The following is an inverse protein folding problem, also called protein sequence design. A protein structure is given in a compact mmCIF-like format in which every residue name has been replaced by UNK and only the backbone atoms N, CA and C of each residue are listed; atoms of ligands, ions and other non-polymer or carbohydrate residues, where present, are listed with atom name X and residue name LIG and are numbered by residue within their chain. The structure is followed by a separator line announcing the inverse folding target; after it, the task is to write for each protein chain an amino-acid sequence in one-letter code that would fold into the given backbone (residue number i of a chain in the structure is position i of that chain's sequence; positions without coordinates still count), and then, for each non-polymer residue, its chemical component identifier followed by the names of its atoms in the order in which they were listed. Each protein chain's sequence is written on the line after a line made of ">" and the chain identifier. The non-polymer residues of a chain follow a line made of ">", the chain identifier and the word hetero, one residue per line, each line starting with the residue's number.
data_IF_612916483305
#
_entry.id   IF_612916483305
#
_cell.length_a   1.000
_cell.length_b   1.000
_cell.length_c   1.000
_cell.angle_alpha   90.00
_cell.angle_beta   90.00
_cell.angle_gamma   90.00
#
_symmetry.space_group_name_H-M   'P 1'
#
loop_
_entity.id
_entity.type
_entity.pdbx_description
1 polymer ?
#
# COMPACT_ATOMS: atom_id res chain seq x y z
N UNK A 1 6.84 55.49 1.91
CA UNK A 1 6.86 54.25 1.26
C UNK A 1 7.83 53.10 1.17
N UNK A 2 8.33 52.35 1.95
CA UNK A 2 9.50 51.49 1.31
C UNK A 2 9.05 50.12 0.99
N UNK A 3 8.97 50.09 -0.59
CA UNK A 3 8.82 49.47 -1.22
C UNK A 3 9.36 47.93 -0.78
N UNK A 4 8.50 46.52 -0.42
CA UNK A 4 8.84 45.54 -0.19
C UNK A 4 10.09 44.92 -1.20
N UNK A 5 11.30 44.79 -0.70
CA UNK A 5 12.56 44.26 -1.47
C UNK A 5 12.19 43.19 -1.99
N UNK A 6 11.37 41.80 -1.55
CA UNK A 6 10.78 40.79 -2.20
C UNK A 6 10.00 40.76 -3.43
N UNK A 7 9.22 42.26 -3.83
CA UNK A 7 8.19 42.25 -4.54
C UNK A 7 8.57 43.01 -5.77
N UNK A 8 10.27 43.14 -5.69
CA UNK A 8 10.84 44.05 -6.71
C UNK A 8 11.41 42.96 -7.30
N UNK A 9 11.56 41.65 -6.71
CA UNK A 9 12.31 40.34 -8.01
C UNK A 9 11.57 39.80 -8.70
N UNK A 10 11.84 39.80 -10.44
CA UNK A 10 11.49 39.04 -11.19
C UNK A 10 10.65 37.75 -10.58
N UNK A 11 9.37 37.88 -11.57
CA UNK A 11 8.30 36.30 -11.28
C UNK A 11 9.42 35.25 -11.40
N UNK A 12 10.63 34.95 -12.07
CA UNK A 12 10.93 34.08 -12.35
C UNK A 12 11.89 33.56 -11.63
N UNK A 13 12.32 34.45 -10.51
CA UNK A 13 13.14 34.19 -9.83
C UNK A 13 11.68 33.77 -8.42
N UNK A 14 11.01 34.71 -8.67
CA UNK A 14 9.67 34.46 -7.23
C UNK A 14 9.62 32.81 -7.63
N UNK A 15 8.82 32.34 -8.24
CA UNK A 15 8.92 31.04 -8.69
C UNK A 15 9.52 29.99 -7.95
N UNK A 16 11.38 30.35 -7.89
CA UNK A 16 12.15 29.69 -7.36
C UNK A 16 12.65 29.25 -5.67
N UNK A 17 11.64 30.55 -4.85
CA UNK A 17 11.46 30.86 -3.77
C UNK A 17 10.94 29.42 -2.90
N UNK A 18 9.87 28.91 -3.41
CA UNK A 18 9.32 27.82 -2.33
C UNK A 18 9.98 26.70 -2.48
N UNK A 19 11.28 25.96 -3.65
CA UNK A 19 12.87 25.39 -2.79
C UNK A 19 13.62 25.73 -1.58
N UNK A 20 13.60 26.80 -1.17
CA UNK A 20 14.39 27.73 -0.46
C UNK A 20 13.55 27.44 0.74
N UNK A 21 11.93 27.06 1.31
CA UNK A 21 11.33 27.09 2.54
C UNK A 21 11.47 25.94 3.39
N UNK A 22 11.47 25.58 4.57
CA UNK A 22 11.63 24.77 5.55
C UNK A 22 10.80 23.60 4.97
N UNK A 23 9.24 23.60 4.76
CA UNK A 23 8.72 23.03 4.66
C UNK A 23 6.99 23.59 4.22
N UNK A 24 5.79 22.93 3.93
CA UNK A 24 4.53 23.19 3.17
C UNK A 24 3.86 24.19 4.17
N UNK A 25 3.91 24.40 5.42
CA UNK A 25 3.52 25.68 6.39
C UNK A 25 3.88 27.05 5.76
N UNK A 26 5.26 26.93 5.48
CA UNK A 26 5.92 28.17 5.51
C UNK A 26 5.59 28.32 4.22
N UNK A 27 5.17 27.43 3.14
CA UNK A 27 4.92 27.90 1.97
C UNK A 27 3.46 28.54 1.80
N UNK A 28 2.51 27.73 2.40
CA UNK A 28 1.00 28.44 2.47
C UNK A 28 1.40 29.83 3.21
N UNK A 29 2.00 30.06 4.32
CA UNK A 29 1.97 31.45 4.83
C UNK A 29 2.72 32.49 4.18
N UNK A 30 3.47 32.01 3.12
CA UNK A 30 4.59 32.68 2.38
C UNK A 30 3.22 33.42 1.20
N UNK A 31 2.64 32.06 0.32
CA UNK A 31 1.62 32.69 -0.79
C UNK A 31 0.77 33.21 0.09
N UNK A 32 0.63 33.37 1.61
CA UNK A 32 -0.80 33.88 2.00
C UNK A 32 -0.36 35.61 2.23
N UNK A 33 0.62 36.03 2.01
CA UNK A 33 1.40 37.17 2.82
C UNK A 33 1.33 38.35 1.71
N UNK A 34 0.70 38.56 0.20
CA UNK A 34 -0.16 39.07 -0.40
C UNK A 34 -0.39 38.49 -1.51
N UNK A 35 -1.28 39.40 -2.82
CA UNK A 35 -2.08 39.05 -3.84
C UNK A 35 -0.91 38.67 -5.08
N UNK A 36 0.61 39.18 -5.11
CA UNK A 36 1.44 39.11 -5.79
C UNK A 36 2.12 37.45 -5.97
N UNK A 37 2.51 37.01 -4.97
CA UNK A 37 3.04 36.16 -4.19
C UNK A 37 1.91 35.16 -4.48
N UNK A 38 0.56 35.43 -3.86
CA UNK A 38 -0.35 34.30 -4.36
C UNK A 38 -0.37 34.06 -5.87
N UNK A 39 -0.43 35.12 -6.47
CA UNK A 39 -0.53 34.64 -7.86
C UNK A 39 0.72 33.93 -8.56
N UNK A 40 1.78 34.44 -8.18
CA UNK A 40 2.97 34.20 -8.60
C UNK A 40 3.07 32.69 -8.28
N UNK A 41 3.05 32.11 -7.01
CA UNK A 41 3.09 30.87 -6.40
C UNK A 41 1.94 29.82 -6.38
N UNK A 42 0.97 30.71 -7.34
CA UNK A 42 -0.36 29.32 -7.63
C UNK A 42 -0.67 27.71 -7.98
N UNK A 43 0.99 28.15 -9.16
CA UNK A 43 1.40 26.83 -9.16
C UNK A 43 2.54 26.28 -9.56
N UNK A 44 3.08 25.57 -7.59
CA UNK A 44 4.39 25.47 -7.56
C UNK A 44 4.56 24.12 -8.42
N UNK A 45 5.57 23.62 -8.56
CA UNK A 45 6.17 22.30 -8.81
C UNK A 45 5.85 21.07 -8.00
N UNK A 46 5.15 20.05 -8.67
CA UNK A 46 4.55 19.26 -7.78
C UNK A 46 5.69 18.06 -7.03
N UNK A 47 6.88 18.25 -7.51
CA UNK A 47 8.23 17.98 -7.17
C UNK A 47 8.47 18.46 -5.45
N UNK A 48 8.22 20.29 -5.82
CA UNK A 48 8.44 21.31 -4.45
C UNK A 48 8.25 20.88 -3.56
N UNK A 49 6.70 20.82 -3.86
CA UNK A 49 5.22 20.68 -2.70
C UNK A 49 5.51 19.45 -1.95
N UNK A 50 5.59 18.05 -2.97
CA UNK A 50 6.24 17.22 -1.96
C UNK A 50 7.33 17.03 -0.98
N UNK A 51 8.34 17.80 -1.30
CA UNK A 51 9.35 17.84 -0.61
C UNK A 51 9.47 18.81 0.42
N UNK A 52 8.21 19.92 0.50
CA UNK A 52 7.58 20.86 1.69
C UNK A 52 7.04 19.81 2.22
N UNK A 53 6.04 19.01 1.90
CA UNK A 53 5.03 17.73 2.68
C UNK A 53 6.19 16.79 3.45
N UNK A 54 7.29 16.33 3.17
CA UNK A 54 8.03 15.58 3.34
C UNK A 54 9.12 16.03 4.35
N UNK A 55 9.33 17.43 4.56
CA UNK A 55 10.39 18.28 5.21
C UNK A 55 9.08 18.51 6.86
N UNK A 56 8.16 18.57 6.53
CA UNK A 56 7.03 18.89 7.47
C UNK A 56 6.69 17.79 8.55
N UNK A 57 6.83 16.56 7.66
CA UNK A 57 7.01 15.08 8.26
C UNK A 57 7.92 15.15 9.50
N UNK A 58 8.92 15.83 9.38
CA UNK A 58 10.10 15.93 10.53
C UNK A 58 9.58 17.20 11.77
N UNK A 59 8.90 17.72 11.64
CA UNK A 59 8.95 18.70 12.31
C UNK A 59 7.90 19.19 13.37
N UNK A 60 6.76 18.90 12.71
CA UNK A 60 5.58 18.83 13.66
C UNK A 60 4.00 17.58 12.80
N UNK A 61 4.13 16.39 13.41
CA UNK A 61 3.78 14.94 13.21
C UNK A 61 2.46 15.39 12.34
N UNK A 62 2.17 15.57 10.80
CA UNK A 62 1.45 15.42 9.96
C UNK A 62 2.30 16.13 8.67
N UNK A 63 2.42 15.24 7.17
CA UNK A 63 1.84 13.82 7.22
C UNK A 63 2.43 13.27 7.94
N UNK A 64 2.43 11.55 8.22
CA UNK A 64 3.30 10.32 8.21
C UNK A 64 4.50 10.06 7.14
N UNK A 65 5.32 9.40 6.91
CA UNK A 65 6.05 9.40 5.84
C UNK A 65 5.72 8.28 5.39
N UNK A 66 4.76 7.43 5.45
CA UNK A 66 4.05 5.77 4.81
C UNK A 66 2.74 6.37 4.84
N UNK A 67 1.78 7.75 5.04
CA UNK A 67 1.27 8.40 4.34
C UNK A 67 1.71 8.73 3.12
N UNK A 68 2.59 9.52 2.83
CA UNK A 68 3.22 9.99 1.85
C UNK A 68 3.60 9.46 0.92
N UNK A 69 3.97 8.28 1.09
CA UNK A 69 4.92 7.22 0.27
C UNK A 69 3.46 6.21 -0.19
N UNK A 70 2.51 6.34 0.57
CA UNK A 70 1.01 5.67 -0.08
C UNK A 70 0.57 6.56 -1.30
N UNK A 71 0.50 7.94 -0.67
CA UNK A 71 -0.42 9.15 -1.65
C UNK A 71 0.74 9.14 -3.18
N UNK A 72 1.99 8.73 -3.04
CA UNK A 72 2.69 8.69 -4.52
C UNK A 72 2.92 7.85 -4.71
N UNK A 73 2.49 6.30 -4.68
CA UNK A 73 2.74 5.17 -4.67
C UNK A 73 2.49 5.21 -6.13
N UNK A 74 0.95 5.20 -6.58
CA UNK A 74 -0.01 5.04 -8.13
C UNK A 74 1.25 5.77 -9.11
N UNK A 75 1.84 7.17 -8.98
CA UNK A 75 2.56 7.48 -9.93
C UNK A 75 4.22 7.03 -10.15
N UNK A 76 4.62 6.35 -8.68
CA UNK A 76 6.14 5.83 -8.29
C UNK A 76 5.62 4.16 -9.29
N UNK A 77 4.72 3.61 -9.30
CA UNK A 77 4.44 2.36 -9.63
C UNK A 77 4.42 2.72 -11.46
N UNK A 78 3.64 3.74 -11.91
CA UNK A 78 3.80 4.36 -13.59
C UNK A 78 5.16 4.43 -13.45
N UNK A 79 6.17 5.38 -13.00
CA UNK A 79 7.50 5.56 -13.56
C UNK A 79 8.15 4.09 -13.24
N UNK A 80 7.93 3.24 -12.75
CA UNK A 80 8.92 2.26 -12.49
C UNK A 80 8.48 1.48 -13.56
N UNK A 81 7.25 0.99 -14.08
CA UNK A 81 6.83 0.34 -15.71
C UNK A 81 7.43 1.02 -16.68
N UNK A 82 8.48 2.33 -16.50
CA UNK A 82 8.61 3.05 -17.62
C UNK A 82 9.72 2.03 -18.26
N UNK A 83 10.43 1.36 -17.32
CA UNK A 83 11.83 0.51 -17.68
C UNK A 83 12.25 -0.89 -16.66
N UNK A 84 12.86 -1.28 -16.80
CA UNK A 84 13.49 -2.78 -16.16
C UNK A 84 14.40 -1.84 -15.13
N UNK A 85 15.16 -1.08 -15.76
CA UNK A 85 15.85 0.24 -14.83
C UNK A 85 15.21 0.87 -13.60
N UNK A 86 13.96 1.13 -13.97
CA UNK A 86 13.41 1.58 -12.92
C UNK A 86 12.81 1.12 -11.84
N UNK A 87 11.93 -0.11 -12.40
CA UNK A 87 11.66 -1.40 -11.82
C UNK A 87 12.69 -1.97 -10.54
N UNK A 88 13.91 -2.15 -10.97
CA UNK A 88 15.06 -2.23 -10.41
C UNK A 88 15.37 -1.22 -8.91
N UNK A 89 15.14 0.31 -9.32
CA UNK A 89 15.35 1.15 -8.36
C UNK A 89 14.14 1.08 -7.75
N UNK A 90 13.34 0.92 -8.18
CA UNK A 90 11.77 0.57 -7.00
C UNK A 90 12.29 -0.45 -5.95
N UNK A 91 12.65 -2.15 -6.10
CA UNK A 91 13.01 -2.82 -5.63
C UNK A 91 13.92 -2.66 -4.54
N UNK A 92 14.97 -1.94 -4.81
CA UNK A 92 16.05 -1.49 -4.32
C UNK A 92 15.11 -0.70 -2.62
N UNK A 93 14.64 0.60 -3.50
CA UNK A 93 14.01 1.30 -2.47
C UNK A 93 13.13 1.06 -1.45
N UNK A 94 12.34 -0.49 -2.07
CA UNK A 94 11.46 -1.23 -0.79
C UNK A 94 12.48 -1.56 0.30
N UNK A 95 13.66 -1.62 0.26
CA UNK A 95 14.42 -2.48 1.31
C UNK A 95 14.89 -1.67 2.22
N UNK A 96 14.64 -0.51 2.15
CA UNK A 96 14.87 0.49 3.12
C UNK A 96 13.27 0.86 3.37
N UNK A 97 12.30 -0.33 3.75
CA UNK A 97 10.31 0.49 3.66
C UNK A 97 9.95 1.33 2.65
N UNK A 98 8.94 1.91 3.67
CA UNK A 98 8.23 2.80 3.28
C UNK A 98 8.89 3.83 3.09
N UNK A 99 10.17 4.34 3.85
CA UNK A 99 10.81 5.70 4.01
C UNK A 99 11.56 5.53 2.87
N UNK A 100 12.22 4.72 2.26
CA UNK A 100 12.91 4.18 1.12
C UNK A 100 12.36 4.22 -0.24
N UNK A 101 10.66 3.92 -0.20
CA UNK A 101 9.55 4.46 -1.15
C UNK A 101 9.28 5.86 -1.31
N UNK A 102 9.08 6.32 -0.08
CA UNK A 102 9.23 8.22 0.31
C UNK A 102 10.37 8.89 -0.50
N UNK A 103 11.80 8.14 -0.38
CA UNK A 103 12.75 8.89 -0.98
C UNK A 103 13.07 8.41 -2.35
N UNK A 104 12.50 7.80 -2.54
CA UNK A 104 12.61 7.18 -4.45
C UNK A 104 11.61 8.10 -4.51
N UNK A 105 10.25 8.41 -3.79
CA UNK A 105 9.33 9.62 -4.61
C UNK A 105 9.92 10.70 -4.87
N UNK A 106 10.46 11.28 -3.60
CA UNK A 106 10.93 12.70 -3.91
C UNK A 106 12.32 12.77 -4.85
N UNK A 107 12.69 11.72 -5.53
CA UNK A 107 13.49 12.06 -6.93
C UNK A 107 12.80 12.07 -7.96
N UNK A 108 11.36 11.16 -8.48
CA UNK A 108 10.75 10.79 -9.52
C UNK A 108 9.37 10.98 -9.78
N UNK A 109 8.85 11.80 -8.42
CA UNK A 109 7.56 11.85 -8.37
C UNK A 109 6.87 13.49 -7.90
N UNK A 110 5.95 13.77 -7.79
CA UNK A 110 5.29 14.81 -7.13
C UNK A 110 3.59 14.43 -6.31
N UNK A 111 3.72 15.77 -5.91
CA UNK A 111 2.26 16.05 -5.29
C UNK A 111 1.91 17.72 -5.47
N UNK A 112 0.53 17.65 -6.16
CA UNK A 112 -0.46 18.72 -6.41
C UNK A 112 -0.87 19.28 -4.96
N UNK A 113 -0.93 20.41 -4.65
CA UNK A 113 -2.01 20.99 -3.90
C UNK A 113 -3.52 20.64 -4.06
N UNK A 114 -4.02 20.49 -5.32
CA UNK A 114 -5.14 20.03 -5.30
C UNK A 114 -5.29 18.50 -4.90
N UNK A 115 -4.27 17.79 -5.00
CA UNK A 115 -4.01 16.20 -4.37
C UNK A 115 -3.89 16.41 -3.24
N UNK A 116 -3.36 17.07 -2.44
CA UNK A 116 -3.14 17.01 -0.77
C UNK A 116 -4.64 17.70 -0.29
N UNK A 117 -5.66 18.38 -1.09
CA UNK A 117 -7.21 18.59 -0.52
C UNK A 117 -7.43 17.68 -0.91
N UNK A 118 -7.48 16.68 -1.94
CA UNK A 118 -8.17 15.36 -2.25
C UNK A 118 -8.01 14.48 -0.89
N UNK A 119 -6.67 14.19 -0.51
CA UNK A 119 -6.19 13.40 0.88
C UNK A 119 -6.69 13.52 1.94
N UNK A 120 -6.78 15.04 2.12
CA UNK A 120 -7.49 15.62 3.18
C UNK A 120 -8.79 15.18 3.24
N UNK A 121 -9.15 15.37 2.40
CA UNK A 121 -11.19 15.27 2.32
C UNK A 121 -10.91 13.53 2.43
N UNK A 122 -10.41 12.80 1.75
CA UNK A 122 -10.57 11.24 2.23
C UNK A 122 -10.03 10.61 3.46
N UNK A 123 -9.00 11.56 4.11
CA UNK A 123 -9.23 11.19 5.69
C UNK A 123 -10.00 10.85 6.27
N UNK A 124 -11.15 11.95 5.60
CA UNK A 124 -11.94 11.51 6.72
C UNK A 124 -13.16 10.51 6.27
N UNK A 125 -13.32 10.81 4.77
CA UNK A 125 -14.08 9.85 4.22
C UNK A 125 -13.90 8.71 3.93
N UNK A 126 -12.36 8.35 4.06
CA UNK A 126 -12.22 6.58 3.56
C UNK A 126 -11.33 6.24 4.56
N UNK A 127 -9.90 7.22 4.61
CA UNK A 127 -8.76 6.52 5.44
C UNK A 127 -9.51 5.74 6.83
N UNK A 128 -10.22 7.11 8.11
CA UNK A 128 -10.76 6.80 8.96
C UNK A 128 -11.45 5.80 9.76
N UNK A 129 -12.57 5.88 8.40
CA UNK A 129 -13.68 4.82 8.57
C UNK A 129 -13.47 3.37 8.35
N UNK A 130 -12.20 3.36 7.83
CA UNK A 130 -11.91 1.68 6.53
C UNK A 130 -10.86 1.43 8.00
N UNK A 131 -9.82 2.66 8.02
CA UNK A 131 -8.73 2.09 9.84
C UNK A 131 -10.20 1.82 10.93
N UNK A 132 -10.99 1.83 11.16
CA UNK A 132 -11.83 2.04 12.07
C UNK A 132 -12.34 0.07 11.99
N UNK A 133 -12.55 0.06 11.08
CA UNK A 133 -12.93 -1.35 10.49
C UNK A 133 -12.21 -2.62 10.72
N UNK A 134 -10.32 -1.97 10.00
CA UNK A 134 -9.82 -2.58 10.34
C UNK A 134 -9.35 -2.99 11.90
N UNK A 135 -9.59 -1.86 12.67
CA UNK A 135 -9.26 -2.14 14.06
C UNK A 135 -9.85 -3.28 14.71
N UNK A 136 -11.52 -3.43 14.28
CA UNK A 136 -12.17 -4.16 14.60
C UNK A 136 -11.65 -5.77 14.16
N UNK A 137 -10.95 -5.89 13.27
CA UNK A 137 -10.22 -7.24 12.83
C UNK A 137 -9.09 -7.38 13.17
N UNK A 138 -8.11 -6.39 13.87
CA UNK A 138 -6.66 -6.87 14.20
C UNK A 138 -6.01 -5.71 15.19
N UNK A 139 -6.77 -4.87 15.80
CA UNK A 139 -6.73 -3.65 16.67
C UNK A 139 -7.49 -3.88 18.02
N UNK A 140 -8.07 -2.94 18.85
CA UNK A 140 -7.99 -2.89 20.46
C UNK A 140 -9.80 -3.32 20.33
N UNK A 141 -10.54 -2.72 19.37
CA UNK A 141 -11.58 -3.08 18.98
C UNK A 141 -11.77 -4.28 19.02
N UNK A 142 -11.37 -5.00 18.08
CA UNK A 142 -11.30 -6.65 17.82
C UNK A 142 -11.20 -7.47 19.16
N UNK A 143 -10.06 -7.08 20.32
CA UNK A 143 -9.44 -7.76 21.70
C UNK A 143 -10.89 -7.12 22.91
N UNK A 144 -11.86 -6.14 22.18
CA UNK A 144 -12.83 -6.32 23.09
C UNK A 144 -13.70 -6.70 22.88
N UNK A 145 -13.83 -7.70 21.95
CA UNK A 145 -15.28 -8.67 21.29
C UNK A 145 -15.57 -9.56 22.85
N UNK A 146 -16.68 -9.45 23.43
CA UNK A 146 -16.91 -10.36 24.61
C UNK A 146 -16.46 -11.95 24.27
N UNK A 147 -15.65 -12.38 25.50
CA UNK A 147 -15.58 -14.16 25.45
C UNK A 147 -14.56 -13.96 24.48
N UNK A 148 -13.82 -12.76 24.35
CA UNK A 148 -12.88 -13.04 22.83
C UNK A 148 -11.84 -14.36 22.66
N UNK A 149 -11.36 -14.87 23.99
CA UNK A 149 -10.54 -16.19 23.87
C UNK A 149 -11.23 -17.90 23.94
N UNK A 150 -12.98 -17.22 24.35
CA UNK A 150 -13.51 -18.20 24.81
C UNK A 150 -14.97 -18.34 23.81
N UNK A 151 -14.84 -17.86 22.65
CA UNK A 151 -15.70 -18.78 21.42
C UNK A 151 -16.15 -16.83 21.17
N UNK A 152 -16.25 -16.27 21.15
CA UNK A 152 -16.20 -14.68 20.73
C UNK A 152 -16.08 -14.02 19.52
N UNK A 153 -14.88 -14.20 19.59
CA UNK A 153 -13.58 -14.08 18.59
C UNK A 153 -13.73 -15.83 17.08
N UNK A 154 -14.62 -15.65 16.35
CA UNK A 154 -14.00 -16.78 15.11
C UNK A 154 -12.78 -17.16 14.80
N UNK A 155 -11.70 -16.35 15.05
CA UNK A 155 -10.44 -16.63 15.22
C UNK A 155 -9.50 -15.78 16.11
N UNK A 156 -10.44 -15.99 16.94
CA UNK A 156 -8.90 -15.11 18.22
C UNK A 156 -7.37 -15.38 18.14
N UNK A 157 -6.71 -14.77 17.78
CA UNK A 157 -5.19 -14.90 18.00
C UNK A 157 -4.68 -13.22 18.42
N UNK A 158 -3.38 -13.60 18.91
CA UNK A 158 -2.18 -12.39 19.57
C UNK A 158 -1.80 -12.00 18.06
N UNK A 159 -2.30 -10.80 17.76
CA UNK A 159 -1.48 -9.80 16.99
C UNK A 159 -1.27 -8.64 17.36
N UNK A 160 -0.20 -8.34 17.37
CA UNK A 160 0.68 -6.85 17.76
C UNK A 160 0.79 -6.26 16.25
N UNK A 161 -0.18 -5.16 16.46
CA UNK A 161 -0.39 -4.02 14.90
C UNK A 161 -1.32 -2.89 15.33
N UNK A 162 -0.55 -2.38 14.09
CA UNK A 162 -1.37 -0.84 14.07
C UNK A 162 -2.42 -0.31 13.16
N UNK A 163 -3.62 -0.78 13.44
CA UNK A 163 -4.76 -0.22 12.08
C UNK A 163 -4.53 0.70 11.37
N UNK A 164 -3.91 1.72 11.77
CA UNK A 164 -3.67 2.78 10.51
C UNK A 164 -2.56 2.40 9.79
N UNK A 165 -1.23 1.45 9.97
CA UNK A 165 -0.19 1.16 9.08
C UNK A 165 -1.44 0.15 8.46
N UNK A 166 -1.69 -1.05 8.64
CA UNK A 166 -2.44 -2.17 7.81
C UNK A 166 -2.94 -1.40 6.66
N UNK A 167 -3.58 -0.14 7.05
CA UNK A 167 -4.65 0.51 5.74
C UNK A 167 -3.60 0.67 5.11
N UNK A 168 -2.28 1.43 5.21
CA UNK A 168 -1.52 2.12 4.37
C UNK A 168 -0.55 0.81 3.34
N UNK A 169 -0.22 -0.20 4.34
CA UNK A 169 0.47 -0.73 3.87
C UNK A 169 -0.69 -1.78 2.60
N UNK A 170 -2.05 -2.35 2.70
CA UNK A 170 -3.47 -2.42 1.92
C UNK A 170 -3.39 -1.25 0.66
N UNK A 171 -3.24 -0.35 0.85
CA UNK A 171 -3.44 1.03 -0.05
C UNK A 171 -2.20 0.99 -0.49
N UNK A 172 -0.95 1.23 -0.32
CA UNK A 172 0.32 1.45 -0.99
C UNK A 172 0.14 0.01 -1.71
N UNK A 173 0.39 -1.27 -1.53
CA UNK A 173 0.01 -2.19 -2.78
C UNK A 173 -0.70 -2.40 -4.17
N UNK A 174 -2.00 -1.70 -3.62
CA UNK A 174 -3.22 -1.48 -4.26
C UNK A 174 -2.47 -0.22 -5.16
N UNK A 175 -2.05 0.76 -4.93
CA UNK A 175 -1.91 2.03 -5.36
C UNK A 175 -0.45 1.33 -6.76
N UNK A 176 0.72 0.55 -6.30
CA UNK A 176 2.03 0.41 -7.12
C UNK A 176 1.42 -0.91 -7.86
N UNK A 177 0.54 -1.26 -7.92
CA UNK A 177 0.61 -2.89 -8.36
C UNK A 177 -0.67 -3.08 -8.98
N UNK A 178 -1.83 -2.60 -8.73
CA UNK A 178 -3.33 -2.85 -8.65
C UNK A 178 -3.10 -2.42 -10.26
N UNK A 179 -2.91 -1.31 -11.35
CA UNK A 179 -2.60 -1.28 -12.36
C UNK A 179 -2.56 -2.21 -13.22
N UNK A 180 -1.11 -3.64 -12.57
CA UNK A 180 -0.89 -4.58 -13.59
C UNK A 180 -2.44 -5.61 -13.65
N UNK A 181 -3.68 -5.67 -13.20
CA UNK A 181 -4.72 -6.52 -12.50
C UNK A 181 -5.28 -6.06 -13.82
N UNK A 182 -5.53 -4.16 -14.54
CA UNK A 182 -6.23 -4.06 -15.66
C UNK A 182 -5.56 -3.96 -16.86
N UNK A 183 -3.76 -3.67 -16.97
CA UNK A 183 -3.26 -4.03 -17.97
C UNK A 183 -4.01 -6.17 -18.40
N UNK A 184 -3.92 -6.80 -17.45
CA UNK A 184 -3.85 -8.20 -17.79
C UNK A 184 -5.27 -8.34 -18.41
N UNK A 185 -6.39 -7.68 -17.62
CA UNK A 185 -8.00 -7.49 -17.69
C UNK A 185 -8.40 -7.20 -19.57
N UNK A 186 -7.40 -5.97 -19.83
CA UNK A 186 -7.32 -5.30 -21.14
C UNK A 186 -6.60 -5.90 -22.43
N UNK A 187 -5.79 -7.00 -21.80
CA UNK A 187 -5.17 -7.32 -23.05
C UNK A 187 -4.14 -6.97 -23.66
N UNK A 188 -3.84 -5.63 -22.91
CA UNK A 188 -2.78 -4.91 -23.45
C UNK A 188 -1.13 -5.62 -23.33
N UNK A 189 -0.86 -5.93 -24.19
CA UNK A 189 0.61 -6.86 -24.29
C UNK A 189 1.72 -5.70 -24.16
N UNK A 190 1.51 -3.91 -24.48
CA UNK A 190 2.04 -2.97 -24.96
C UNK A 190 2.49 -2.76 -23.36
N UNK A 191 1.93 -2.62 -22.68
CA UNK A 191 1.99 -2.25 -21.32
C UNK A 191 2.79 -2.89 -19.92
N UNK A 192 3.77 -2.88 -19.88
CA UNK A 192 4.59 -3.44 -19.11
C UNK A 192 4.18 -3.37 -17.55
N UNK A 193 4.12 -4.33 -17.35
CA UNK A 193 3.50 -5.01 -15.51
C UNK A 193 5.14 -5.17 -14.47
N UNK A 194 4.44 -4.53 -13.48
CA UNK A 194 5.98 -5.41 -12.31
C UNK A 194 5.66 -6.32 -12.03
N UNK A 195 7.20 -7.11 -12.22
CA UNK A 195 7.40 -8.46 -11.75
C UNK A 195 6.46 -8.74 -10.28
N UNK A 196 6.92 -10.08 -10.18
CA UNK A 196 6.28 -10.80 -8.87
C UNK A 196 7.59 -10.32 -7.89
N UNK A 197 8.70 -10.86 -8.57
CA UNK A 197 9.88 -10.01 -7.83
C UNK A 197 9.74 -9.09 -7.01
N UNK A 198 9.91 -7.97 -7.32
CA UNK A 198 9.35 -6.59 -6.78
C UNK A 198 8.48 -6.63 -5.97
N UNK A 199 7.10 -6.83 -5.95
CA UNK A 199 6.01 -7.51 -5.43
C UNK A 199 6.65 -8.16 -4.29
N UNK A 200 7.33 -9.21 -4.27
CA UNK A 200 7.74 -10.36 -3.07
C UNK A 200 8.96 -9.05 -2.33
N UNK A 201 9.58 -8.11 -2.63
CA UNK A 201 10.50 -7.36 -1.95
C UNK A 201 9.82 -5.89 -1.35
N UNK A 202 8.70 -5.69 -1.91
CA UNK A 202 7.93 -4.87 -1.55
C UNK A 202 7.13 -5.35 0.46
N UNK A 203 6.28 -6.70 0.00
CA UNK A 203 5.96 -7.19 1.05
C UNK A 203 7.34 -7.66 1.88
N UNK A 204 8.27 -8.19 1.72
CA UNK A 204 9.32 -7.88 2.87
C UNK A 204 9.90 -7.05 3.31
N UNK A 205 9.76 -5.76 2.92
CA UNK A 205 10.28 -4.91 3.93
C UNK A 205 9.31 -3.61 3.97
N UNK A 206 8.42 -3.29 2.97
CA UNK A 206 7.15 -2.29 3.09
C UNK A 206 6.09 -2.96 3.95
N UNK A 207 5.90 -4.30 4.47
CA UNK A 207 5.01 -4.54 5.12
C UNK A 207 5.86 -5.32 6.43
N UNK A 208 6.64 -5.38 6.76
CA UNK A 208 7.56 -5.64 7.52
C UNK A 208 7.16 -6.77 8.62
N UNK A 209 7.55 -7.99 8.75
CA UNK A 209 6.91 -8.79 9.61
C UNK A 209 8.20 -9.13 11.07
N UNK A 210 8.32 -9.60 12.36
CA UNK A 210 9.61 -9.70 12.92
C UNK A 210 10.09 -11.17 12.87
N UNK A 211 9.05 -11.98 12.27
CA UNK A 211 9.72 -13.48 11.71
C UNK A 211 10.44 -13.34 10.64
N UNK A 212 10.44 -12.47 9.78
CA UNK A 212 10.50 -12.49 8.43
C UNK A 212 12.57 -12.47 8.46
N UNK A 213 12.63 -11.41 9.52
CA UNK A 213 14.16 -11.28 9.68
C UNK A 213 14.88 -12.56 10.73
N UNK A 214 13.76 -12.65 11.25
CA UNK A 214 14.76 -14.42 12.25
C UNK A 214 14.88 -15.74 11.25
N UNK A 215 14.26 -15.66 10.14
CA UNK A 215 14.12 -17.25 9.28
C UNK A 215 15.60 -16.61 8.55
N UNK A 216 16.38 -15.58 8.80
CA UNK A 216 17.41 -15.61 7.88
C UNK A 216 18.49 -15.09 9.30
N UNK A 217 18.49 -15.36 10.39
CA UNK A 217 19.65 -14.63 10.97
C UNK A 217 19.70 -16.30 11.96
N UNK A 218 18.15 -16.86 12.03
CA UNK A 218 17.98 -18.63 13.23
C UNK A 218 18.79 -19.68 12.11
N UNK A 219 18.38 -19.71 11.21
CA UNK A 219 18.57 -20.67 10.49
C UNK A 219 19.99 -21.40 10.66
N UNK A 220 20.28 -22.67 11.25
CA UNK A 220 21.48 -23.26 10.93
C UNK A 220 22.35 -22.97 9.36
N UNK A 221 23.98 -23.24 9.28
CA UNK A 221 24.06 -22.86 8.21
C UNK A 221 23.88 -23.92 7.09
N UNK A 222 23.65 -24.98 7.19
CA UNK A 222 22.99 -26.01 6.37
C UNK A 222 21.26 -25.40 5.90
N UNK A 223 20.73 -24.89 5.91
CA UNK A 223 19.36 -24.35 6.25
C UNK A 223 19.51 -23.33 4.91
N UNK A 224 20.42 -22.13 4.59
CA UNK A 224 20.20 -21.26 3.46
C UNK A 224 20.39 -21.66 1.89
N UNK A 225 20.39 -23.45 2.04
CA UNK A 225 21.15 -23.48 0.59
C UNK A 225 19.18 -24.10 0.46
N UNK A 226 18.50 -24.27 0.88
CA UNK A 226 17.10 -24.80 0.77
C UNK A 226 16.07 -24.04 0.49
N UNK A 227 16.04 -22.17 1.12
CA UNK A 227 15.08 -21.27 1.03
C UNK A 227 15.52 -20.74 -0.64
N UNK A 228 14.37 -20.55 -1.12
CA UNK A 228 14.41 -19.71 -2.21
C UNK A 228 14.73 -18.72 -2.07
N UNK A 229 15.52 -18.10 -3.18
CA UNK A 229 16.52 -16.71 -2.75
C UNK A 229 15.55 -15.71 -2.83
N UNK A 230 14.20 -15.40 -3.40
CA UNK A 230 12.93 -14.98 -3.56
C UNK A 230 12.51 -14.39 -1.74
N UNK A 231 12.66 -15.40 -1.23
CA UNK A 231 12.07 -15.38 0.32
C UNK A 231 13.55 -14.79 1.13
N UNK A 232 14.61 -14.57 0.14
CA UNK A 232 15.83 -13.90 1.31
C UNK A 232 15.26 -12.80 1.60
N UNK A 233 15.69 -12.64 2.61
CA UNK A 233 15.68 -11.28 3.53
C UNK A 233 17.19 -10.63 4.17
N UNK A 234 17.81 -9.45 3.61
CA UNK A 234 18.78 -8.96 4.17
C UNK A 234 18.30 -8.17 5.46
N UNK A 235 19.49 -8.39 6.29
CA UNK A 235 18.96 -6.99 7.76
C UNK A 235 19.45 -5.40 7.59
N UNK A 236 18.48 -4.77 6.59
CA UNK A 236 18.64 -3.29 6.39
C UNK A 236 16.84 -2.73 6.71
N UNK A 237 17.31 -1.75 6.02
CA UNK A 237 15.99 -1.08 6.91
C UNK A 237 14.83 -1.45 7.87
N UNK A 238 13.79 -1.98 8.17
CA UNK A 238 13.01 -2.15 8.76
C UNK A 238 13.65 -3.28 10.03
N UNK A 239 14.51 -3.83 9.14
CA UNK A 239 15.83 -5.36 10.10
C UNK A 239 16.84 -4.52 10.62
N UNK A 240 17.05 -3.62 10.11
CA UNK A 240 18.62 -3.08 9.94
C UNK A 240 18.76 -3.62 12.21
N UNK A 241 19.80 -3.78 12.41
CA UNK A 241 20.15 -3.82 13.42
C UNK A 241 20.82 -2.78 14.56
N UNK A 242 20.51 -2.39 15.49
CA UNK A 242 20.98 -1.22 16.45
C UNK A 242 22.62 -1.20 16.46
N UNK A 243 23.23 -0.05 16.73
CA UNK A 243 24.26 0.20 17.17
C UNK A 243 24.45 -0.79 18.00
N UNK A 244 23.99 -1.40 19.03
CA UNK A 244 24.71 -2.53 20.09
C UNK A 244 23.86 -4.12 19.89
N UNK A 245 23.67 -4.20 18.43
CA UNK A 245 23.42 -5.39 17.77
C UNK A 245 22.22 -6.13 18.05
N UNK A 246 21.69 -5.85 19.08
CA UNK A 246 20.05 -5.78 19.18
C UNK A 246 19.00 -5.23 18.19
N UNK A 247 17.91 -5.79 17.42
CA UNK A 247 17.14 -4.95 16.93
C UNK A 247 16.28 -4.04 18.20
N UNK A 248 16.42 -2.94 17.79
CA UNK A 248 16.10 -1.62 18.93
C UNK A 248 14.87 -2.23 19.14
N UNK A 249 13.65 -2.41 17.87
CA UNK A 249 12.38 -2.42 18.55
C UNK A 249 12.26 -3.41 17.16
N UNK A 250 11.61 -4.58 17.50
CA UNK A 250 11.05 -5.80 16.52
C UNK A 250 9.98 -5.24 15.27
N UNK A 251 10.03 -5.26 14.47
CA UNK A 251 8.51 -4.54 13.43
C UNK A 251 7.57 -4.95 14.43
N UNK A 252 6.00 -4.40 14.20
CA UNK A 252 4.67 -4.89 14.60
C UNK A 252 4.57 -5.84 13.62
N UNK A 253 3.74 -7.13 13.89
CA UNK A 253 3.07 -8.06 13.06
C UNK A 253 2.18 -7.80 11.93
N UNK A 254 3.06 -6.73 11.16
CA UNK A 254 2.18 -6.13 9.76
C UNK A 254 2.06 -6.96 8.82
N UNK A 255 2.44 -8.23 8.28
CA UNK A 255 2.17 -9.20 7.25
C UNK A 255 0.79 -10.36 8.16
N UNK A 256 1.25 -10.03 9.29
CA UNK A 256 -0.11 -11.27 9.68
C UNK A 256 -1.33 -10.17 9.76
N UNK A 257 -0.94 -9.44 10.35
CA UNK A 257 -2.24 -8.22 10.35
C UNK A 257 -2.59 -8.11 9.19
N UNK A 258 -2.56 -7.77 8.19
CA UNK A 258 -3.06 -7.80 7.15
C UNK A 258 -3.48 -9.05 6.10
N UNK A 259 -2.79 -10.22 6.22
CA UNK A 259 -3.58 -11.53 5.82
C UNK A 259 -4.44 -11.85 6.85
N UNK A 260 -4.69 -11.27 8.06
CA UNK A 260 -6.10 -11.82 9.11
C UNK A 260 -7.05 -10.52 9.10
N UNK A 261 -6.70 -9.08 8.27
CA UNK A 261 -8.21 -8.22 7.83
C UNK A 261 -8.33 -8.81 6.64
N UNK A 262 -7.62 -9.59 5.38
CA UNK A 262 -8.22 -9.90 3.92
C UNK A 262 -9.07 -11.01 4.42
N UNK A 263 -8.68 -11.96 5.60
CA UNK A 263 -9.36 -13.00 5.62
C UNK A 263 -10.53 -12.52 6.49
N UNK A 264 -11.02 -11.70 7.19
CA UNK A 264 -12.06 -11.68 8.49
C UNK A 264 -13.06 -11.37 7.43
N UNK A 265 -14.35 -12.18 8.16
CA UNK A 265 -16.31 -11.72 7.47
C UNK A 265 -16.15 -10.26 8.00
N UNK A 266 -15.46 -9.47 8.67
CA UNK A 266 -16.11 -8.33 8.81
C UNK A 266 -15.46 -7.37 7.75
N UNK A 267 -14.09 -7.61 7.59
CA UNK A 267 -13.66 -6.65 6.27
C UNK A 267 -13.98 -7.30 4.88
N UNK A 268 -14.39 -8.42 5.03
CA UNK A 268 -15.37 -9.26 3.37
C UNK A 268 -16.72 -8.59 3.45
N UNK A 269 -17.37 -8.92 4.46
CA UNK A 269 -19.04 -8.46 4.13
C UNK A 269 -19.50 -6.84 3.07
N UNK A 270 -18.51 -6.03 3.52
CA UNK A 270 -18.87 -4.87 2.64
C UNK A 270 -18.53 -5.12 1.00
N UNK A 271 -17.32 -5.51 0.88
CA UNK A 271 -16.97 -6.46 -0.31
C UNK A 271 -18.01 -7.32 -0.91
N UNK A 272 -18.23 -7.94 -0.32
CA UNK A 272 -19.79 -9.21 -1.02
C UNK A 272 -20.74 -8.49 -1.01
N UNK A 273 -20.96 -7.49 -0.27
CA UNK A 273 -22.36 -6.67 -0.56
C UNK A 273 -22.03 -6.36 -2.17
N UNK A 274 -21.02 -5.31 -1.88
CA UNK A 274 -20.75 -5.09 -3.53
C UNK A 274 -21.26 -5.98 -4.69
N UNK A 275 -20.33 -7.36 -4.27
CA UNK A 275 -20.11 -7.90 -5.51
C UNK A 275 -21.63 -8.41 -5.73
N UNK A 276 -22.20 -8.85 -4.60
CA UNK A 276 -23.68 -9.15 -4.75
C UNK A 276 -24.67 -8.02 -6.10
N UNK A 277 -24.46 -7.18 -5.41
CA UNK A 277 -25.04 -5.77 -5.72
C UNK A 277 -24.51 -5.50 -7.58
N UNK A 278 -23.00 -5.84 -7.90
CA UNK A 278 -22.92 -6.01 -9.45
C UNK A 278 -22.87 -7.18 -10.37
N UNK A 279 -23.53 -8.80 -9.71
CA UNK A 279 -23.61 -9.56 -10.29
C UNK A 279 -23.70 -10.82 -9.37
N UNK A 280 -23.99 -12.11 -10.17
CA UNK A 280 -23.57 -13.12 -9.14
C UNK A 280 -22.72 -13.63 -9.23
N UNK A 281 -21.79 -14.14 -8.26
CA UNK A 281 -20.55 -14.49 -7.85
C UNK A 281 -20.24 -16.50 -8.78
N UNK A 282 -18.97 -15.75 -9.10
CA UNK A 282 -18.93 -17.06 -10.00
C UNK A 282 -18.69 -18.43 -9.41
N UNK A 283 -18.61 -18.85 -8.28
CA UNK A 283 -19.54 -20.11 -7.70
C UNK A 283 -20.39 -19.44 -6.24
N UNK A 284 -21.16 -20.34 -6.08
CA UNK A 284 -22.14 -20.47 -5.05
C UNK A 284 -22.12 -20.45 -3.62
N UNK A 285 -20.85 -21.45 -3.44
CA UNK A 285 -20.64 -21.74 -2.47
C UNK A 285 -19.10 -21.25 -2.30
N UNK A 286 -18.22 -20.02 -2.23
CA UNK A 286 -17.48 -19.87 -2.28
C UNK A 286 -16.99 -19.78 -0.74
N UNK A 287 -16.08 -20.50 -0.50
CA UNK A 287 -15.43 -20.61 1.02
C UNK A 287 -14.08 -19.93 0.63
N UNK A 288 -14.23 -18.79 1.55
CA UNK A 288 -13.01 -18.10 1.96
C UNK A 288 -11.52 -18.55 2.36
N UNK A 289 -11.67 -20.23 2.94
CA UNK A 289 -10.68 -20.78 3.43
C UNK A 289 -9.78 -21.44 1.77
N UNK A 290 -8.77 -21.68 2.21
CA UNK A 290 -7.39 -21.50 1.67
C UNK A 290 -7.32 -22.91 0.39
N UNK A 291 -8.19 -23.53 -0.24
CA UNK A 291 -8.30 -24.65 -0.41
C UNK A 291 -7.94 -24.78 -2.50
N UNK A 292 -7.91 -25.83 -2.87
CA UNK A 292 -7.28 -25.99 -4.27
C UNK A 292 -8.31 -26.08 -5.42
N UNK A 293 -9.76 -26.31 -4.55
CA UNK A 293 -10.37 -26.27 -5.73
C UNK A 293 -11.35 -25.18 -6.07
N UNK A 294 -10.51 -23.69 -6.18
CA UNK A 294 -11.45 -22.41 -6.14
C UNK A 294 -11.39 -21.83 -7.37
N UNK A 295 -12.66 -21.34 -8.07
CA UNK A 295 -12.77 -20.91 -9.11
C UNK A 295 -11.70 -19.74 -9.02
N UNK A 296 -10.68 -19.68 -9.77
CA UNK A 296 -9.86 -18.63 -10.08
C UNK A 296 -10.15 -17.57 -10.71
N UNK A 297 -11.13 -17.43 -11.71
CA UNK A 297 -12.24 -16.19 -11.63
C UNK A 297 -12.80 -15.37 -10.47
N UNK A 298 -13.33 -16.08 -9.54
CA UNK A 298 -13.78 -15.67 -8.00
C UNK A 298 -12.52 -15.04 -7.14
N UNK A 299 -11.76 -15.84 -7.08
CA UNK A 299 -10.39 -15.04 -6.58
C UNK A 299 -10.03 -14.16 -7.06
N UNK A 300 -9.63 -14.07 -8.60
CA UNK A 300 -9.63 -12.41 -9.44
C UNK A 300 -10.66 -11.80 -9.28
N UNK A 301 -11.50 -11.80 -8.83
CA UNK A 301 -12.36 -10.85 -8.70
C UNK A 301 -12.54 -10.00 -7.20
N UNK A 302 -11.87 -11.07 -6.37
CA UNK A 302 -11.99 -10.61 -4.77
C UNK A 302 -10.66 -9.82 -4.79
N UNK A 303 -9.23 -10.21 -5.11
CA UNK A 303 -8.43 -9.61 -5.11
C UNK A 303 -8.54 -8.77 -6.30
N UNK A 304 -8.64 -8.21 -7.69
CA UNK A 304 -9.67 -6.55 -7.45
C UNK A 304 -10.10 -5.60 -6.70
N UNK A 305 -10.83 -6.34 -6.14
CA UNK A 305 -11.71 -5.45 -4.80
C UNK A 305 -10.39 -4.67 -3.59
N UNK A 306 -9.60 -5.77 -3.44
CA UNK A 306 -8.80 -5.34 -2.33
C UNK A 306 -7.47 -4.93 -3.28
N UNK A 307 -7.02 -4.55 -4.17
CA UNK A 307 -5.65 -3.93 -5.08
C UNK A 307 -6.58 -2.63 -5.08
N UNK A 308 -7.18 -1.82 -4.84
CA UNK A 308 -7.93 -0.86 -5.63
C UNK A 308 -7.02 0.96 -4.90
N UNK A 309 -6.21 0.54 -4.27
CA UNK A 309 -5.44 1.57 -3.55
C UNK A 309 -5.98 2.78 -2.21
N UNK A 310 -5.89 4.03 -2.76
CA UNK A 310 -6.77 4.77 -1.17
C UNK A 310 -7.91 4.94 -1.46
N UNK A 311 -8.46 5.52 -2.90
CA UNK A 311 -9.56 5.43 -3.51
C UNK A 311 -10.69 4.45 -3.51
N UNK A 312 -9.67 3.37 -4.15
CA UNK A 312 -11.05 2.21 -4.33
C UNK A 312 -11.09 1.33 -3.03
N UNK A 313 -10.47 1.59 -1.52
CA UNK A 313 -11.39 1.39 -0.14
C UNK A 313 -12.51 1.96 -0.05
N UNK A 314 -12.78 3.09 -0.26
CA UNK A 314 -14.08 3.84 -0.43
C UNK A 314 -15.17 2.38 -0.82
N UNK A 315 -14.88 1.32 -1.31
CA UNK A 315 -15.83 0.48 -1.38
C UNK A 315 -16.19 -0.38 -0.54
N UNK A 316 -15.62 0.11 0.52
CA UNK A 316 -15.80 -1.10 1.78
C UNK A 316 -16.90 0.17 2.70
N UNK A 317 -17.07 1.13 2.34
CA UNK A 317 -17.61 1.96 2.81
C UNK A 317 -19.46 2.26 2.28
N UNK A 318 -20.24 1.79 3.01
CA UNK A 318 -21.83 1.78 2.69
C UNK A 318 -22.25 2.44 1.74
N UNK A 319 -22.17 4.40 2.53
CA UNK A 319 -22.90 5.79 1.53
C UNK A 319 -21.87 6.04 0.40
N UNK A 320 -20.72 5.10 0.08
CA UNK A 320 -19.81 5.04 -1.55
C UNK A 320 -20.21 3.95 -2.41
N UNK A 321 -20.25 2.45 -1.64
CA UNK A 321 -19.98 1.26 -2.41
C UNK A 321 -21.04 1.45 -3.87
N UNK A 322 -22.07 2.11 -3.73
CA UNK A 322 -23.13 2.35 -5.13
C UNK A 322 -22.36 3.31 -6.02
N UNK A 323 -21.44 3.90 -6.09
CA UNK A 323 -20.76 4.68 -7.19
C UNK A 323 -19.55 3.72 -7.90
N UNK A 324 -18.94 2.29 -7.38
CA UNK A 324 -18.41 1.00 -7.73
C UNK A 324 -19.32 0.27 -8.37
N UNK A 325 -20.26 0.17 -8.36
CA UNK A 325 -21.47 -1.20 -8.75
C UNK A 325 -21.12 -1.25 -10.69
N UNK A 326 -21.04 -0.23 -10.98
CA UNK A 326 -20.57 -0.52 -12.64
C UNK A 326 -19.40 -1.10 -13.00
N UNK A 327 -18.63 -0.29 -12.03
CA UNK A 327 -17.02 -0.28 -12.58
C UNK A 327 -16.58 -2.06 -11.78
N UNK A 328 -17.26 -2.47 -10.68
CA UNK A 328 -16.64 -3.74 -10.18
C UNK A 328 -17.52 -4.84 -11.43
N UNK A 329 -19.12 -4.27 -11.65
CA UNK A 329 -19.38 -5.17 -13.10
C UNK A 329 -18.77 -5.34 -14.34
N UNK A 330 -18.03 -4.57 -14.37
CA UNK A 330 -17.30 -4.21 -15.47
C UNK A 330 -15.75 -5.36 -15.50
N UNK A 331 -15.41 -5.07 -14.06
CA UNK A 331 -14.77 -6.23 -13.82
C UNK A 331 -14.82 -7.86 -14.30
N UNK A 332 -16.09 -7.96 -13.38
CA UNK A 332 -16.52 -9.45 -13.29
C UNK A 332 -17.03 -9.75 -14.72
N UNK A 333 -17.53 -9.14 -15.72
CA UNK A 333 -17.38 -9.31 -17.16
C UNK A 333 -16.25 -9.76 -18.12
N UNK A 334 -14.96 -9.06 -17.89
CA UNK A 334 -13.83 -9.01 -18.25
C UNK A 334 -13.12 -9.79 -17.63
N UNK A 335 -13.22 -10.15 -16.85
CA UNK A 335 -12.61 -11.90 -16.08
C UNK A 335 -13.54 -13.12 -16.71
N UNK A 336 -14.91 -12.84 -16.51
CA UNK A 336 -15.55 -14.19 -17.37
C UNK A 336 -15.40 -14.55 -18.99
N UNK A 337 -14.85 -12.70 -19.35
CA UNK A 337 -14.07 -13.30 -20.84
C UNK A 337 -13.21 -13.75 -20.75
N UNK A 338 -12.22 -13.91 -19.81
CA UNK A 338 -10.70 -14.56 -20.04
C UNK A 338 -10.70 -15.94 -20.36
N UNK A 339 -10.37 -16.34 -21.04
CA UNK A 339 -10.01 -18.02 -21.83
C UNK A 339 -9.41 -18.82 -20.39
N UNK A 340 -8.23 -18.48 -20.17
CA UNK A 340 -7.36 -19.18 -19.03
C UNK A 340 -6.79 -18.25 -18.38
N UNK A 341 -6.52 -19.28 -17.15
CA UNK A 341 -5.81 -18.75 -15.53
C UNK A 341 -4.56 -18.12 -15.94
N UNK A 342 -4.75 -16.90 -15.32
CA UNK A 342 -3.47 -16.47 -15.27
C UNK A 342 -2.21 -17.17 -14.96
N UNK A 343 -0.80 -16.72 -15.01
CA UNK A 343 0.10 -17.54 -14.82
C UNK A 343 0.40 -17.95 -13.10
N UNK A 344 0.65 -19.36 -12.42
CA UNK A 344 1.12 -19.33 -11.08
C UNK A 344 2.68 -18.99 -10.76
N UNK A 345 3.15 -18.40 -10.18
CA UNK A 345 4.42 -18.03 -9.96
C UNK A 345 4.76 -19.40 -8.50
N UNK A 346 5.24 -20.32 -8.52
CA UNK A 346 5.72 -20.95 -7.75
C UNK A 346 7.13 -20.32 -6.73
N UNK A 347 7.00 -20.48 -5.77
CA UNK A 347 7.94 -19.84 -4.60
C UNK A 347 8.43 -20.66 -3.65
N UNK A 348 9.59 -21.29 -3.85
CA UNK A 348 9.78 -22.32 -3.09
C UNK A 348 8.05 -23.20 -2.52
N UNK A 349 8.04 -23.59 -1.48
CA UNK A 349 6.56 -24.91 -1.48
C UNK A 349 4.90 -23.97 -1.36
N UNK A 350 5.15 -21.98 -1.79
CA UNK A 350 4.10 -21.57 -1.81
C UNK A 350 3.83 -21.23 -3.10
N UNK A 351 2.54 -20.57 -4.11
CA UNK A 351 2.84 -20.09 -5.04
C UNK A 351 2.13 -18.51 -5.13
N UNK A 352 2.17 -18.00 -5.71
CA UNK A 352 1.55 -16.56 -5.92
C UNK A 352 0.74 -16.24 -7.48
N UNK A 353 0.42 -15.47 -7.88
CA UNK A 353 -0.02 -15.02 -9.24
C UNK A 353 0.77 -14.16 -10.09
N UNK A 354 0.77 -14.46 -11.58
CA UNK A 354 1.85 -13.54 -12.45
C UNK A 354 0.87 -11.65 -12.10
N UNK A 355 -0.30 -11.74 -11.31
CA UNK A 355 -0.74 -10.83 -11.33
C UNK A 355 -0.73 -10.65 -9.77
N UNK A 356 -1.07 -9.34 -9.66
CA UNK A 356 -1.06 -8.61 -7.99
C UNK A 356 -1.83 -9.38 -6.94
N UNK A 357 -1.30 -10.67 -6.46
CA UNK A 357 -2.46 -11.63 -5.47
C UNK A 357 -1.88 -11.04 -3.99
N UNK A 358 -1.98 -10.03 -3.26
CA UNK A 358 -1.44 -9.77 -2.39
C UNK A 358 -1.65 -10.84 -1.10
N UNK A 359 -2.28 -11.72 -0.70
CA UNK A 359 -2.55 -12.72 0.32
C UNK A 359 -1.36 -13.90 -0.42
N UNK A 360 -1.37 -14.45 -1.63
CA UNK A 360 -0.46 -15.04 -1.98
C UNK A 360 1.29 -14.40 -1.74
N UNK A 361 1.11 -13.43 -2.10
CA UNK A 361 2.89 -12.10 -1.93
C UNK A 361 2.73 -12.67 -0.24
N UNK A 362 2.00 -12.09 0.77
CA UNK A 362 1.77 -12.39 1.90
C UNK A 362 2.30 -13.79 2.26
N UNK A 363 2.10 -14.68 2.25
CA UNK A 363 2.19 -15.97 2.39
C UNK A 363 3.96 -16.53 1.74
N UNK A 364 3.69 -16.03 0.85
CA UNK A 364 5.04 -16.29 0.27
C UNK A 364 6.60 -16.08 0.71
N UNK A 365 6.23 -14.83 1.10
CA UNK A 365 7.31 -14.21 2.35
C UNK A 365 7.44 -14.82 3.63
N UNK A 366 6.03 -15.34 4.61
CA UNK A 366 6.07 -15.86 5.52
C UNK A 366 6.17 -17.23 5.89
N UNK A 367 6.45 -18.56 4.63
CA UNK A 367 6.32 -19.86 4.25
C UNK A 367 7.32 -20.71 5.74
N UNK A 368 6.61 -20.82 6.59
CA UNK A 368 7.73 -21.71 7.44
C UNK A 368 7.71 -21.10 9.26
N UNK A 369 7.10 -20.23 9.37
CA UNK A 369 6.74 -19.53 10.74
C UNK A 369 5.04 -20.03 10.69
N UNK A 370 4.18 -19.80 10.21
CA UNK A 370 2.47 -20.01 10.90
C UNK A 370 1.79 -21.43 10.57
N UNK A 371 1.88 -22.04 11.47
CA UNK A 371 0.85 -23.53 11.66
C UNK A 371 -0.33 -22.93 11.31
N UNK A 372 -0.97 -23.69 10.01
CA UNK A 372 -1.97 -22.93 9.85
C UNK A 372 -2.91 -22.11 8.93
N UNK A 373 -2.08 -21.12 7.84
CA UNK A 373 -2.00 -20.31 7.13
C UNK A 373 -2.75 -20.93 5.96
#
# INVERSE_FOLDING_TARGET
>A
MTASPILNLPEDILVLLPNYLDNIEDYTNFSSTCRDLRRVLSNPHPNTILHLAAAQSRIFFRPSPIFLATATARELGHWARLSPANEALLATACRNGAEGLLDLALQHVGLTLPRIRQLHALRFSVINPVVDLIDKCVGDQWYATPDFWDGGASDAYTIDSEPGHTFFHLAMYGELFGPDIETLLNRDSSKRRLSVDTRLEFVKYCIPEPYTGMITSTTSPGLHQIIDPRRRVELVGPYAKGDKGSHPDYPKQNNLALTWTIRSRKFNAPLKALRHAAGSDFQANFDDGCGEKRNWRQRMWENMLVCQGLDGLGMLREDLRDEWVETVRSWRERIAAMEKEPEVVIIGRQGTMEYPFLLGDLRSCMSGYVPGT
#
